data_IF_733084413796
#
_entry.id   IF_733084413796
#
_cell.length_a   1.000
_cell.length_b   1.000
_cell.length_c   1.000
_cell.angle_alpha   90.00
_cell.angle_beta   90.00
_cell.angle_gamma   90.00
#
_symmetry.space_group_name_H-M   'P 1'
#
loop_
_entity.id
_entity.type
_entity.pdbx_description
1 polymer ?
#
# COMPACT_ATOMS: atom_id res chain seq x y z
N UNK A 1 -16.60 -3.24 -5.53
CA UNK A 1 -16.95 -2.86 -4.38
C UNK A 1 -16.36 -3.38 -3.30
N UNK A 2 -15.32 -2.51 -2.02
CA UNK A 2 -14.95 -2.84 -1.19
C UNK A 2 -15.93 -4.60 -0.27
N UNK A 3 -14.86 -4.88 0.50
CA UNK A 3 -15.48 -6.10 0.66
C UNK A 3 -15.34 -5.57 2.26
N UNK A 4 -16.84 -5.45 3.11
CA UNK A 4 -17.09 -5.23 4.41
C UNK A 4 -17.64 -6.25 5.24
N UNK A 5 -17.04 -6.37 6.33
CA UNK A 5 -16.83 -7.27 7.37
C UNK A 5 -17.68 -6.39 8.59
N UNK A 6 -18.27 -7.49 9.18
CA UNK A 6 -19.36 -6.30 10.65
C UNK A 6 -18.42 -6.50 11.78
N UNK A 7 -18.64 -5.15 12.41
CA UNK A 7 -18.17 -4.95 13.42
C UNK A 7 -16.43 -3.75 13.40
N UNK A 8 -16.13 -3.65 14.37
CA UNK A 8 -14.73 -2.72 14.36
C UNK A 8 -13.47 -3.39 13.48
N UNK A 9 -12.61 -2.54 13.18
CA UNK A 9 -11.41 -2.68 12.80
C UNK A 9 -10.99 -4.03 13.90
N UNK A 10 -10.30 -4.93 13.51
CA UNK A 10 -9.33 -6.07 14.38
C UNK A 10 -8.40 -5.53 14.93
N UNK A 11 -7.52 -5.76 16.30
CA UNK A 11 -6.93 -5.62 16.48
C UNK A 11 -5.75 -5.95 15.93
N UNK A 12 -4.98 -5.45 15.30
CA UNK A 12 -3.67 -6.14 14.32
C UNK A 12 -2.00 -5.72 14.96
N UNK A 13 -1.38 -6.65 15.02
CA UNK A 13 0.05 -6.11 15.33
C UNK A 13 1.19 -5.90 14.04
N UNK A 14 1.52 -4.62 13.76
CA UNK A 14 2.67 -4.43 12.81
C UNK A 14 3.72 -4.96 13.27
N UNK A 15 4.56 -4.66 12.43
CA UNK A 15 5.99 -5.15 12.64
C UNK A 15 6.41 -4.09 13.99
N UNK A 16 7.29 -4.34 14.56
CA UNK A 16 7.95 -3.96 15.92
C UNK A 16 9.53 -3.24 15.48
N UNK A 17 9.94 -1.76 15.83
CA UNK A 17 11.26 -1.39 15.76
C UNK A 17 11.10 -0.50 14.31
N UNK A 18 10.15 -0.68 13.85
CA UNK A 18 10.08 -0.40 12.22
C UNK A 18 11.07 0.76 11.88
N UNK A 19 11.64 0.27 10.42
CA UNK A 19 13.04 1.38 10.12
C UNK A 19 12.27 1.86 8.94
N UNK A 20 11.87 2.97 9.08
CA UNK A 20 11.32 3.96 7.86
C UNK A 20 12.71 3.70 6.94
N UNK A 21 13.68 4.19 7.33
CA UNK A 21 15.16 4.75 6.33
C UNK A 21 14.84 3.06 5.69
N UNK A 22 15.04 1.88 6.71
CA UNK A 22 15.58 0.88 5.29
C UNK A 22 14.49 0.62 4.69
N UNK A 23 12.81 0.83 5.39
CA UNK A 23 12.02 1.18 4.16
C UNK A 23 11.99 1.51 3.03
N UNK A 24 12.53 2.81 2.93
CA UNK A 24 12.36 3.17 1.69
C UNK A 24 13.03 2.58 0.38
N UNK A 25 12.59 3.77 -0.41
CA UNK A 25 12.95 3.60 -2.09
C UNK A 25 11.29 2.72 -2.81
N UNK A 26 12.11 2.30 -3.99
CA UNK A 26 10.78 1.45 -4.52
C UNK A 26 10.05 0.36 -4.01
N UNK A 27 9.27 -0.16 -4.43
CA UNK A 27 8.48 -1.43 -3.92
C UNK A 27 7.34 -1.48 -4.82
N UNK A 28 7.62 -2.49 -5.69
CA UNK A 28 6.59 -3.09 -6.95
C UNK A 28 5.62 -3.35 -6.04
N UNK A 29 4.11 -3.13 -6.37
CA UNK A 29 2.40 -3.40 -5.85
C UNK A 29 2.76 -5.01 -6.84
N UNK A 30 2.80 -6.54 -5.62
CA UNK A 30 2.98 -7.37 -6.45
C UNK A 30 1.66 -8.09 -6.89
N UNK A 31 0.79 -7.88 -5.66
CA UNK A 31 -0.61 -8.07 -5.59
C UNK A 31 -1.43 -7.09 -4.67
N UNK A 32 -2.59 -6.65 -5.22
CA UNK A 32 -3.66 -6.20 -3.67
C UNK A 32 -4.74 -7.04 -3.55
N UNK A 33 -5.41 -7.21 -2.60
CA UNK A 33 -6.86 -6.68 -2.55
C UNK A 33 -8.33 -6.12 -3.67
N UNK A 34 -8.39 -6.76 -4.21
CA UNK A 34 -9.51 -5.46 -5.03
C UNK A 34 -10.25 -4.21 -3.90
N UNK A 35 -9.87 -3.29 -5.40
CA UNK A 35 -10.32 -2.20 -4.30
C UNK A 35 -11.48 -1.08 -5.39
N UNK A 36 -12.32 -0.99 -4.66
CA UNK A 36 -13.80 -0.32 -5.45
C UNK A 36 -13.31 0.31 -6.51
N UNK A 37 -12.44 1.53 -6.64
CA UNK A 37 -12.19 2.49 -7.17
C UNK A 37 -10.42 2.58 -7.44
N UNK A 38 -9.64 1.76 -7.66
CA UNK A 38 -8.99 1.81 -8.31
C UNK A 38 -8.82 0.88 -9.59
N UNK A 39 -8.46 1.83 -10.75
CA UNK A 39 -8.48 1.02 -12.04
C UNK A 39 -7.30 0.05 -11.94
N UNK A 40 -7.76 -0.99 -13.03
CA UNK A 40 -6.63 -1.99 -12.86
C UNK A 40 -5.10 -1.24 -13.21
N UNK A 41 -4.82 -0.59 -13.08
CA UNK A 41 -3.21 0.19 -13.03
C UNK A 41 -2.42 -1.10 -13.14
N UNK A 42 -1.59 -0.79 -14.13
CA UNK A 42 -0.74 -2.14 -14.00
C UNK A 42 0.96 -1.34 -13.58
N UNK A 43 1.75 -2.19 -13.47
CA UNK A 43 3.18 -1.43 -13.64
C UNK A 43 2.77 -0.54 -12.00
N UNK A 44 2.39 -0.88 -11.25
CA UNK A 44 2.30 -0.55 -9.89
C UNK A 44 3.67 -0.31 -9.05
N UNK A 45 4.20 0.86 -8.90
CA UNK A 45 5.05 1.34 -7.66
C UNK A 45 4.31 2.41 -6.31
N UNK A 46 5.13 1.82 -5.58
CA UNK A 46 5.03 2.43 -4.51
C UNK A 46 6.52 3.12 -3.98
N UNK A 47 6.85 4.44 -4.08
CA UNK A 47 8.57 4.77 -3.89
C UNK A 47 8.09 6.06 -2.98
N UNK A 48 8.69 5.11 -1.34
CA UNK A 48 8.77 6.24 -0.23
C UNK A 48 10.38 6.67 -0.58
N UNK A 49 10.41 7.94 -0.16
CA UNK A 49 11.51 8.88 0.04
C UNK A 49 11.29 9.44 1.46
N UNK A 50 12.62 9.13 2.01
CA UNK A 50 13.00 9.70 3.43
C UNK A 50 14.25 10.21 3.77
N UNK A 51 14.33 11.78 3.87
CA UNK A 51 15.64 12.39 3.94
C UNK A 51 16.41 12.38 5.80
N UNK A 52 16.10 11.58 6.49
CA UNK A 52 15.96 12.06 7.75
C UNK A 52 15.14 12.54 9.20
N UNK A 53 14.35 13.31 8.08
CA UNK A 53 13.44 14.42 8.46
C UNK A 53 11.88 14.35 8.19
N UNK A 54 11.59 14.49 7.04
CA UNK A 54 10.55 14.52 6.21
C UNK A 54 10.52 12.85 5.07
N UNK A 55 9.09 11.74 5.82
CA UNK A 55 9.30 11.56 4.28
C UNK A 55 7.66 11.67 3.41
N UNK A 56 7.95 11.00 2.50
CA UNK A 56 7.06 11.17 1.02
C UNK A 56 6.91 10.11 0.74
N UNK A 57 5.54 9.91 -0.04
CA UNK A 57 5.41 8.83 -1.12
C UNK A 57 5.38 9.15 -2.42
N UNK A 58 5.66 8.76 -3.43
CA UNK A 58 5.28 8.78 -4.99
C UNK A 58 4.51 7.48 -5.35
N UNK A 59 3.07 7.46 -5.15
CA UNK A 59 2.73 5.91 -6.41
C UNK A 59 2.34 6.75 -7.30
N UNK A 60 2.88 5.02 -8.74
CA UNK A 60 2.04 5.20 -9.27
C UNK A 60 1.74 4.03 -10.36
N UNK A 61 1.31 3.74 -11.37
CA UNK A 61 0.45 2.64 -12.07
C UNK A 61 0.50 3.32 -13.37
N UNK A 62 0.40 2.36 -14.36
CA UNK A 62 0.58 2.72 -15.91
C UNK A 62 -1.60 2.16 -16.23
N UNK A 63 -1.76 3.48 -16.73
CA UNK A 63 -3.40 2.86 -17.10
C UNK A 63 -3.58 3.42 -18.72
N UNK A 64 -3.66 2.88 -19.47
CA UNK A 64 -4.38 2.77 -21.02
C UNK A 64 -3.05 3.78 -21.47
N UNK A 65 -2.09 3.83 -21.50
CA UNK A 65 -0.63 4.33 -21.97
C UNK A 65 -0.46 5.73 -21.15
N UNK A 66 -1.11 5.97 -20.56
CA UNK A 66 -0.93 6.86 -19.84
C UNK A 66 -0.73 6.67 -17.78
N UNK A 67 0.96 7.11 -17.61
CA UNK A 67 1.23 6.87 -16.38
C UNK A 67 0.69 7.82 -15.18
N UNK A 68 -0.33 7.14 -14.54
CA UNK A 68 -1.37 8.27 -13.49
C UNK A 68 -0.02 8.08 -12.35
N UNK A 69 0.54 9.01 -11.39
CA UNK A 69 0.69 8.81 -10.10
C UNK A 69 0.09 10.05 -9.04
N UNK A 70 0.64 9.86 -7.88
CA UNK A 70 0.06 10.47 -6.77
C UNK A 70 0.96 10.85 -5.72
N UNK A 71 1.28 11.97 -5.20
CA UNK A 71 2.26 11.90 -4.33
C UNK A 71 1.33 13.03 -2.51
N UNK A 72 2.10 11.84 -1.86
CA UNK A 72 1.89 12.15 -0.46
C UNK A 72 3.03 12.47 0.66
N UNK A 73 2.60 13.08 2.20
CA UNK A 73 3.11 13.33 2.68
C UNK A 73 3.20 11.94 3.92
N UNK A 74 4.36 11.30 4.57
CA UNK A 74 3.89 10.71 5.17
C UNK A 74 4.65 10.69 6.55
N UNK A 75 4.22 10.53 7.63
CA UNK A 75 4.24 10.73 9.18
C UNK A 75 4.36 9.32 9.32
N UNK A 76 4.87 9.16 11.30
CA UNK A 76 4.33 7.85 11.61
C UNK A 76 3.55 8.17 12.29
N UNK A 77 2.21 7.00 12.45
CA UNK A 77 1.11 7.24 12.87
C UNK A 77 1.27 8.02 14.50
N UNK A 78 0.02 8.34 15.30
CA UNK A 78 0.74 9.27 16.43
C UNK A 78 0.74 8.26 17.31
N UNK A 79 -0.26 7.03 17.33
CA UNK A 79 -0.32 5.76 18.15
C UNK A 79 0.95 5.02 18.33
N UNK A 80 1.61 5.18 17.18
CA UNK A 80 2.79 4.05 16.90
C UNK A 80 4.59 4.97 17.09
N UNK A 81 4.21 6.34 17.62
CA UNK A 81 5.52 7.05 18.01
C UNK A 81 6.53 6.62 19.07
N UNK A 82 5.65 5.79 19.83
CA UNK A 82 6.56 5.58 20.95
C UNK A 82 6.73 4.00 21.11
N UNK A 83 5.68 3.28 20.60
CA UNK A 83 6.14 1.82 20.05
C UNK A 83 6.85 1.33 18.88
N UNK A 84 7.52 2.46 18.09
CA UNK A 84 7.81 2.22 16.89
C UNK A 84 7.54 1.37 15.96
N UNK A 85 6.12 1.17 16.32
CA UNK A 85 5.33 0.20 15.57
C UNK A 85 5.58 0.64 13.81
N UNK A 86 5.14 -0.38 12.93
CA UNK A 86 5.33 0.19 11.47
C UNK A 86 3.87 0.10 11.12
N UNK A 87 3.34 1.44 12.12
CA UNK A 87 2.26 2.29 11.65
C UNK A 87 2.33 3.74 10.89
N UNK A 88 1.83 3.90 9.71
CA UNK A 88 2.05 5.38 8.88
C UNK A 88 0.95 5.88 8.59
N UNK A 89 0.97 7.41 8.48
CA UNK A 89 -0.31 8.35 7.62
C UNK A 89 0.44 8.40 6.74
N UNK A 90 -0.31 8.14 5.76
CA UNK A 90 -0.02 8.70 4.14
C UNK A 90 -1.42 9.59 3.82
N UNK A 91 -0.39 11.36 3.71
CA UNK A 91 -1.42 12.28 3.42
C UNK A 91 -1.59 12.66 1.85
N UNK A 92 -2.77 12.46 1.30
CA UNK A 92 -2.63 12.59 -0.67
C UNK A 92 -3.94 13.81 -0.70
N UNK A 93 -3.37 15.18 -1.24
CA UNK A 93 -4.45 16.01 -1.37
C UNK A 93 -4.46 16.10 -3.08
N UNK A 94 -5.68 15.79 -3.58
CA UNK A 94 -6.41 15.98 -4.63
C UNK A 94 -7.29 17.02 -4.60
N UNK A 95 -6.78 18.52 -5.06
CA UNK A 95 -7.21 19.21 -4.98
C UNK A 95 -7.32 20.39 -3.66
N UNK A 96 -8.65 20.34 -3.44
CA UNK A 96 -9.22 20.59 -1.94
C UNK A 96 -9.02 19.43 -1.09
N UNK A 97 -9.36 18.28 -1.66
CA UNK A 97 -10.04 17.24 -0.76
C UNK A 97 -8.73 16.15 -0.12
N UNK A 98 -8.62 16.52 0.92
CA UNK A 98 -7.46 15.61 1.58
C UNK A 98 -7.79 13.77 1.90
N UNK A 99 -7.20 13.18 1.16
CA UNK A 99 -7.30 11.95 2.22
C UNK A 99 -5.77 11.04 2.49
N UNK A 100 -6.36 10.60 3.92
CA UNK A 100 -5.64 10.08 4.89
C UNK A 100 -5.43 8.63 4.63
N UNK A 101 -4.80 7.58 4.35
CA UNK A 101 -4.53 6.22 4.53
C UNK A 101 -3.38 6.25 5.70
N UNK A 102 -3.85 4.91 6.52
CA UNK A 102 -3.26 4.34 7.38
C UNK A 102 -3.17 3.07 7.30
N UNK A 103 -1.34 3.08 6.42
CA UNK A 103 -1.47 1.69 6.39
C UNK A 103 -0.47 0.75 7.42
N UNK A 104 -0.48 -0.09 7.84
CA UNK A 104 0.13 -0.98 8.71
C UNK A 104 1.32 -2.27 8.17
N UNK A 105 2.07 -1.95 8.32
CA UNK A 105 3.32 -3.01 7.89
C UNK A 105 3.24 -4.21 8.53
N UNK A 106 2.60 -5.17 7.84
CA UNK A 106 2.18 -6.44 8.93
C UNK A 106 3.78 -7.59 8.99
N UNK A 107 4.01 -7.47 8.21
CA UNK A 107 5.56 -8.31 7.74
C UNK A 107 6.84 -7.25 6.18
N UNK A 108 7.74 -7.12 6.60
CA UNK A 108 9.02 -6.81 5.79
C UNK A 108 10.63 -7.32 6.66
N UNK A 109 11.34 -7.69 5.52
CA UNK A 109 12.32 -8.22 5.55
C UNK A 109 13.48 -6.53 5.09
N UNK A 110 12.27 -5.78 4.68
CA UNK A 110 13.13 -4.17 4.12
C UNK A 110 13.86 -4.85 2.64
N UNK A 111 14.34 -5.92 2.05
CA UNK A 111 15.17 -5.94 1.44
C UNK A 111 14.59 -6.39 -0.05
N UNK A 112 13.59 -7.51 0.02
CA UNK A 112 12.62 -8.43 -0.33
C UNK A 112 11.29 -7.78 -0.35
N UNK A 113 10.68 -8.24 0.53
CA UNK A 113 9.20 -8.02 0.52
C UNK A 113 8.65 -7.04 1.76
N UNK A 114 7.32 -6.71 1.43
CA UNK A 114 6.80 -6.45 2.75
C UNK A 114 5.02 -6.46 2.51
N UNK A 115 4.54 -6.34 3.41
CA UNK A 115 2.75 -6.57 3.27
C UNK A 115 2.16 -5.86 4.15
N UNK A 116 1.83 -4.57 3.83
CA UNK A 116 0.68 -3.89 4.15
C UNK A 116 -0.55 -4.14 4.11
N UNK A 117 -1.39 -3.65 5.49
CA UNK A 117 -2.78 -3.69 5.37
C UNK A 117 -2.95 -2.90 5.83
N UNK A 118 -4.54 -1.92 5.50
CA UNK A 118 -5.34 -1.22 6.20
C UNK A 118 -6.59 -1.43 6.52
N UNK A 119 -7.43 -1.10 7.42
CA UNK A 119 -8.46 -0.92 7.90
C UNK A 119 -9.33 0.27 7.78
N UNK A 120 -10.26 0.43 7.69
CA UNK A 120 -11.46 1.94 7.80
C UNK A 120 -12.60 1.28 8.42
N UNK A 121 -13.29 1.86 9.87
CA UNK A 121 -14.58 1.41 10.24
C UNK A 121 -15.27 2.25 9.25
N UNK A 122 -16.39 1.57 8.99
CA UNK A 122 -17.80 2.56 9.00
C UNK A 122 -18.97 2.66 9.46
N UNK A 123 -18.94 3.83 10.46
CA UNK A 123 -19.56 3.92 11.23
C UNK A 123 -21.29 3.56 10.84
N UNK A 124 -21.68 4.13 9.28
CA UNK A 124 -22.95 3.85 8.79
C UNK A 124 -23.23 2.70 8.32
N UNK A 125 -22.30 1.70 8.46
CA UNK A 125 -22.18 0.62 7.67
C UNK A 125 -22.12 -0.66 9.28
N UNK A 126 -22.07 -0.54 10.32
CA UNK A 126 -21.34 -0.87 11.46
C UNK A 126 -20.59 -1.65 11.13
N UNK A 127 -19.56 -1.64 10.35
CA UNK A 127 -19.05 -3.00 9.76
C UNK A 127 -17.34 -1.59 9.42
N UNK A 128 -16.66 -2.80 8.68
CA UNK A 128 -15.04 -2.33 8.29
C UNK A 128 -14.83 -2.72 6.86
N UNK A 129 -13.83 -1.65 6.40
CA UNK A 129 -13.20 -2.11 4.68
C UNK A 129 -11.77 -2.86 5.16
N UNK A 130 -11.23 -3.98 4.72
CA UNK A 130 -9.83 -4.63 4.78
C UNK A 130 -9.04 -4.15 3.25
N UNK A 131 -7.89 -3.35 3.18
CA UNK A 131 -7.22 -3.33 2.08
C UNK A 131 -6.05 -4.01 2.59
N UNK A 132 -5.47 -4.87 1.36
CA UNK A 132 -3.76 -5.38 1.61
C UNK A 132 -3.38 -5.09 0.88
N UNK A 133 -1.71 -5.39 0.75
CA UNK A 133 -0.93 -5.08 -0.44
C UNK A 133 0.32 -6.15 -0.16
N UNK A 134 0.94 -6.95 -1.31
CA UNK A 134 1.97 -7.49 -1.37
C UNK A 134 2.93 -6.67 -2.61
N UNK A 135 3.85 -6.19 -1.13
CA UNK A 135 5.00 -5.66 -2.27
C UNK A 135 6.69 -6.47 -2.08
N UNK A 136 6.95 -6.04 -3.60
CA UNK A 136 8.50 -6.84 -3.53
C UNK A 136 9.48 -5.63 -4.34
N UNK A 137 10.97 -5.64 -3.69
CA UNK A 137 12.39 -4.79 -4.00
C UNK A 137 12.47 -5.26 -5.68
N UNK A 138 11.84 -6.04 -6.57
CA UNK A 138 11.73 -6.75 -7.55
C UNK A 138 10.64 -6.32 -8.53
N UNK A 139 10.05 -6.86 -9.54
CA UNK A 139 8.98 -7.08 -10.09
C UNK A 139 7.98 -8.21 -10.07
N UNK A 140 8.94 -9.39 -10.17
CA UNK A 140 8.91 -10.81 -9.57
C UNK A 140 9.14 -10.89 -8.28
N UNK A 141 8.19 -12.17 -7.58
CA UNK A 141 7.86 -12.40 -6.28
C UNK A 141 8.03 -13.60 -6.25
N UNK A 142 9.21 -14.61 -6.13
CA UNK A 142 9.53 -15.72 -6.25
C UNK A 142 10.46 -16.78 -5.36
N UNK A 143 11.00 -18.13 -5.34
CA UNK A 143 11.48 -19.00 -4.56
C UNK A 143 11.52 -18.92 -3.07
N UNK A 144 12.30 -18.73 -2.49
CA UNK A 144 12.05 -18.50 -1.12
C UNK A 144 11.37 -17.26 -0.86
N UNK A 145 11.69 -15.95 -1.31
CA UNK A 145 11.07 -15.26 -0.68
C UNK A 145 9.21 -15.28 -0.99
N UNK A 146 8.27 -15.57 -1.85
CA UNK A 146 7.47 -16.18 -1.97
C UNK A 146 6.92 -17.23 -1.17
N UNK A 147 7.91 -18.03 -1.00
CA UNK A 147 7.09 -19.05 0.73
C UNK A 147 7.27 -18.36 1.71
N UNK A 148 8.19 -17.42 2.30
CA UNK A 148 7.68 -16.48 2.98
C UNK A 148 6.63 -15.20 3.01
N UNK A 149 6.33 -15.18 2.10
CA UNK A 149 5.27 -13.59 2.26
C UNK A 149 3.94 -14.80 1.82
N UNK A 150 3.74 -16.37 1.63
CA UNK A 150 2.95 -16.84 1.43
C UNK A 150 2.36 -18.00 2.86
N UNK A 151 3.40 -17.87 3.87
CA UNK A 151 3.45 -18.19 4.80
C UNK A 151 3.26 -16.88 6.37
N UNK A 152 3.76 -15.92 5.81
CA UNK A 152 2.60 -14.59 6.64
C UNK A 152 1.43 -14.41 6.26
N UNK A 153 0.77 -14.57 5.06
CA UNK A 153 -0.64 -14.64 4.37
C UNK A 153 -1.12 -15.67 4.94
N UNK A 154 -1.02 -16.62 5.45
CA UNK A 154 -1.49 -18.01 5.90
C UNK A 154 -1.49 -17.34 7.38
N UNK A 155 -0.51 -16.94 8.28
CA UNK A 155 -0.53 -16.26 9.79
C UNK A 155 -1.77 -15.06 9.86
N UNK A 156 -2.12 -14.36 8.59
CA UNK A 156 -3.01 -13.23 8.74
C UNK A 156 -4.31 -13.97 8.63
N UNK A 157 -4.20 -14.93 7.59
CA UNK A 157 -5.72 -15.57 7.12
C UNK A 157 -7.09 -15.37 7.42
N UNK A 158 -7.16 -14.96 9.27
CA UNK A 158 -8.25 -14.68 9.28
C UNK A 158 -8.92 -13.46 9.35
N UNK A 159 -7.73 -12.63 8.80
CA UNK A 159 -7.79 -11.09 8.26
C UNK A 159 -7.75 -10.67 6.82
N UNK A 160 -7.01 -11.63 6.57
CA UNK A 160 -6.44 -11.28 4.72
C UNK A 160 -7.41 -12.39 4.27
N UNK A 161 -8.54 -12.63 3.17
CA UNK A 161 -8.32 -13.85 2.24
C UNK A 161 -7.35 -13.90 0.88
N UNK A 162 -6.39 -14.20 0.90
CA UNK A 162 -4.92 -14.63 -0.03
C UNK A 162 -5.37 -14.61 -1.14
N UNK A 163 -6.47 -15.38 -1.35
CA UNK A 163 -7.41 -16.01 -2.23
C UNK A 163 -7.97 -14.85 -3.82
N UNK A 164 -8.52 -13.68 -2.71
CA UNK A 164 -8.72 -12.34 -3.33
C UNK A 164 -8.09 -11.90 -3.97
N UNK A 165 -6.72 -11.50 -4.20
CA UNK A 165 -5.40 -11.06 -4.42
C UNK A 165 -5.61 -11.15 -5.85
N UNK A 166 -5.31 -9.83 -6.52
CA UNK A 166 -5.03 -9.17 -7.76
C UNK A 166 -3.92 -9.41 -7.92
N UNK A 167 -3.20 -10.03 -8.84
CA UNK A 167 -1.73 -9.69 -9.57
C UNK A 167 -1.51 -8.37 -9.97
N UNK A 168 -0.49 -7.78 -9.62
CA UNK A 168 -0.51 -6.68 -10.55
C UNK A 168 0.25 -7.11 -12.41
N UNK A 169 0.22 -6.78 -12.76
CA UNK A 169 1.18 -6.88 -14.70
C UNK A 169 2.42 -6.12 -14.72
N UNK A 170 3.44 -6.53 -14.67
CA UNK A 170 5.18 -5.73 -14.67
C UNK A 170 5.49 -6.07 -16.44
N UNK A 171 4.86 -7.00 -16.80
CA UNK A 171 5.17 -7.03 -18.30
C UNK A 171 5.69 -5.54 -19.05
N UNK A 172 6.67 -6.17 -20.44
CA UNK A 172 6.96 -4.55 -21.08
C UNK A 172 5.81 -3.94 -21.38
N UNK A 173 4.94 -4.50 -22.15
CA UNK A 173 3.79 -4.01 -22.58
C UNK A 173 3.30 -3.73 -21.76
N UNK A 174 2.63 -3.55 -20.53
CA UNK A 174 2.36 -3.35 -19.29
C UNK A 174 2.85 -2.21 -18.84
N UNK A 175 3.88 -1.47 -18.59
CA UNK A 175 4.45 -0.40 -18.39
C UNK A 175 4.83 0.45 -19.11
N UNK A 176 4.58 0.09 -20.63
CA UNK A 176 4.74 1.23 -20.96
C UNK A 176 3.73 2.46 -21.33
N UNK A 177 4.12 3.86 -21.61
CA UNK A 177 3.53 4.94 -21.25
C UNK A 177 4.19 5.77 -22.40
N UNK A 178 3.43 7.13 -23.10
CA UNK A 178 3.74 8.00 -23.89
C UNK A 178 3.34 9.47 -22.95
N UNK A 179 2.20 9.13 -22.18
CA UNK A 179 2.64 10.52 -20.90
C UNK A 179 1.91 10.48 -19.66
N UNK A 180 2.35 11.42 -18.80
CA UNK A 180 2.22 11.07 -17.28
C UNK A 180 0.97 12.08 -17.06
N UNK A 181 0.25 11.74 -15.80
CA UNK A 181 -0.69 12.61 -15.13
C UNK A 181 -0.87 12.82 -13.55
N UNK A 182 -0.50 13.46 -13.17
CA UNK A 182 -0.56 13.91 -11.44
C UNK A 182 -1.99 13.79 -10.96
N UNK A 183 -2.30 12.86 -10.06
CA UNK A 183 -3.54 12.59 -9.37
C UNK A 183 -3.64 13.66 -8.39
N UNK A 184 -2.87 14.14 -7.68
CA UNK A 184 -2.62 15.14 -6.62
C UNK A 184 -2.02 16.62 -6.90
N UNK A 185 -2.29 17.33 -6.46
CA UNK A 185 -2.27 18.71 -6.74
C UNK A 185 -3.16 20.23 -6.73
N UNK A 186 -2.79 21.31 -6.63
CA UNK A 186 -3.93 22.00 -6.22
C UNK A 186 -5.21 22.46 -7.83
N UNK A 187 -4.55 22.12 -8.91
CA UNK A 187 -5.08 22.57 -10.18
C UNK A 187 -6.03 21.09 -10.26
N UNK A 188 -6.44 20.37 -9.25
CA UNK A 188 -7.26 19.26 -9.36
C UNK A 188 -8.77 19.39 -8.93
N UNK A 189 -9.61 19.00 -9.79
CA UNK A 189 -10.88 19.79 -9.49
C UNK A 189 -12.13 17.91 -9.12
#
# INVERSE_FOLDING_TARGET
GDIFYPGYCPDVKPVNDFDLSAFAGAWHEIAKLPLENENQGKCTIAEYKYDGKKASVYNSFVSNGVKEYMEGDLEIAPDAKYTKQGKYVMTFKFGQRVVNLVPWVLATDYKNYAINYNCDYHPDKKAHSIHAWILSKSKVLEGNTKEVVDNVLKTFSHLIDASKFISNDFSEAACQYSTTYSLTGPDRH
#
